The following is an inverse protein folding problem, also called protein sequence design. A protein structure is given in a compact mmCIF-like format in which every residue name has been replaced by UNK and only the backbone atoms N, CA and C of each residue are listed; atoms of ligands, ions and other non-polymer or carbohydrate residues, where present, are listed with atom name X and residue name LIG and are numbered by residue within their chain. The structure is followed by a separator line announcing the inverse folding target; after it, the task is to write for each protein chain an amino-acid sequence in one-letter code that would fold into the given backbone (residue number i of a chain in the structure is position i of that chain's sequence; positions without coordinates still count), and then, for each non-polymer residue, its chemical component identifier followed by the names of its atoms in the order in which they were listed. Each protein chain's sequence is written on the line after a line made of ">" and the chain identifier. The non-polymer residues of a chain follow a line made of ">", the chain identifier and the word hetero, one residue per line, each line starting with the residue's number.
data_IF_531381349598
#
_entry.id   IF_531381349598
#
_cell.length_a   1.000
_cell.length_b   1.000
_cell.length_c   1.000
_cell.angle_alpha   90.00
_cell.angle_beta   90.00
_cell.angle_gamma   90.00
#
_symmetry.space_group_name_H-M   'P 1'
#
loop_
_entity.id
_entity.type
_entity.pdbx_description
1 polymer ?
#
# COMPACT_ATOMS: atom_id res chain seq x y z
N UNK A 1 -9.33 -7.89 -2.56
CA UNK A 1 -9.12 -6.51 -2.43
C UNK A 1 -8.40 -6.28 -1.15
N UNK A 2 -7.40 -5.63 -0.53
CA UNK A 2 -6.99 -5.40 0.26
C UNK A 2 -6.78 -3.81 1.23
N UNK A 3 -6.58 -3.71 2.26
CA UNK A 3 -6.17 -2.30 2.76
C UNK A 3 -4.98 -1.96 2.85
N UNK A 4 -4.44 -0.55 2.11
CA UNK A 4 -2.92 -0.24 2.00
C UNK A 4 -2.41 -0.36 3.14
N UNK A 5 -2.73 -0.11 4.51
CA UNK A 5 -2.38 -0.60 6.29
C UNK A 5 -1.39 -1.99 6.24
N UNK A 6 -2.24 -3.17 5.37
CA UNK A 6 -1.48 -4.08 5.65
C UNK A 6 -0.37 -4.42 4.31
N UNK A 7 -0.02 -3.58 3.55
CA UNK A 7 1.06 -3.57 2.94
C UNK A 7 2.39 -3.10 3.51
N UNK A 8 3.38 -3.78 3.23
CA UNK A 8 4.73 -3.03 3.62
C UNK A 8 5.02 -2.07 2.87
N UNK A 9 5.92 -0.80 3.05
CA UNK A 9 5.96 0.62 2.49
C UNK A 9 7.64 0.30 2.81
N UNK A 10 8.11 0.22 1.50
CA UNK A 10 9.12 0.69 1.39
C UNK A 10 9.77 2.19 1.35
N UNK A 11 10.78 2.81 1.99
CA UNK A 11 10.82 3.99 2.02
C UNK A 11 12.03 4.63 0.49
N UNK A 12 12.57 3.63 0.30
CA UNK A 12 14.46 3.91 -0.75
C UNK A 12 13.20 3.69 -1.90
N UNK A 13 12.25 2.94 -2.47
CA UNK A 13 11.76 2.90 -3.19
C UNK A 13 10.33 3.39 -3.41
N UNK A 14 10.12 4.12 -2.62
CA UNK A 14 8.48 4.66 -2.19
C UNK A 14 7.33 3.38 -2.98
N UNK A 15 7.75 2.70 -2.64
CA UNK A 15 6.57 1.09 -3.08
C UNK A 15 6.01 0.57 -1.72
N UNK A 16 4.70 -0.10 -1.80
CA UNK A 16 4.00 -0.69 -1.19
C UNK A 16 3.95 -2.07 -1.79
N UNK A 17 4.39 -3.22 -1.04
CA UNK A 17 4.72 -4.61 -1.35
C UNK A 17 3.65 -5.45 -0.62
N UNK A 18 3.04 -6.49 -1.74
CA UNK A 18 2.17 -7.36 -0.65
C UNK A 18 2.49 -8.83 -0.86
N UNK A 19 2.29 -9.82 0.04
CA UNK A 19 2.78 -11.19 -0.15
C UNK A 19 1.56 -12.02 -1.68
N UNK A 20 2.17 -12.65 -2.17
CA UNK A 20 1.66 -13.30 -3.60
C UNK A 20 1.83 -14.38 -3.39
N UNK A 21 0.36 -15.50 -3.76
CA UNK A 21 0.60 -16.87 -3.47
C UNK A 21 1.60 -17.54 -4.28
N UNK A 22 1.68 -16.68 -5.48
CA UNK A 22 3.43 -17.06 -6.13
C UNK A 22 4.12 -17.43 -5.95
N UNK A 23 4.63 -17.04 -4.76
CA UNK A 23 5.48 -16.80 -4.06
C UNK A 23 7.01 -15.77 -4.28
N UNK A 24 6.43 -14.26 -5.31
CA UNK A 24 6.75 -13.23 -5.32
C UNK A 24 5.93 -12.12 -4.63
N UNK A 25 5.61 -10.89 -4.90
CA UNK A 25 5.14 -9.78 -4.02
C UNK A 25 4.24 -8.60 -4.99
N UNK A 26 3.08 -8.13 -4.67
CA UNK A 26 2.48 -7.06 -5.56
C UNK A 26 3.05 -5.93 -4.71
N UNK A 27 3.47 -5.82 -5.75
CA UNK A 27 3.88 -4.07 -6.04
C UNK A 27 3.07 -2.96 -6.17
N UNK A 28 3.08 -1.76 -6.01
CA UNK A 28 2.17 -0.36 -6.65
C UNK A 28 3.26 0.55 -5.78
N UNK A 29 3.47 1.70 -6.77
CA UNK A 29 4.40 2.50 -5.92
C UNK A 29 3.16 4.17 -5.53
N UNK A 30 4.08 4.40 -4.75
CA UNK A 30 3.55 5.53 -4.32
C UNK A 30 3.05 6.98 -5.08
N UNK A 31 3.15 7.00 -6.09
CA UNK A 31 3.19 7.76 -7.33
C UNK A 31 1.90 7.42 -7.82
N UNK A 32 1.42 5.89 -7.96
CA UNK A 32 0.32 5.72 -8.34
C UNK A 32 -0.56 5.80 -7.58
N UNK A 33 -0.90 5.34 -6.27
CA UNK A 33 -1.78 5.53 -5.41
C UNK A 33 -1.93 7.36 -5.60
N UNK A 34 -0.72 8.20 -5.28
CA UNK A 34 -1.37 9.58 -5.87
C UNK A 34 -1.84 9.96 -6.94
N UNK A 35 -1.59 9.61 -7.99
CA UNK A 35 -2.21 9.41 -9.71
C UNK A 35 -3.76 8.75 -9.18
N UNK A 36 -4.49 8.03 -8.24
CA UNK A 36 -5.44 7.36 -8.36
C UNK A 36 -5.47 6.17 -8.70
N UNK A 37 -4.36 4.97 -8.79
CA UNK A 37 -4.39 3.82 -9.53
C UNK A 37 -4.46 2.74 -8.21
N UNK A 38 -5.32 2.21 -7.95
CA UNK A 38 -5.36 1.19 -7.20
C UNK A 38 -5.09 -0.71 -7.38
N UNK A 39 -4.51 -0.32 -8.34
CA UNK A 39 -4.03 -1.59 -8.72
C UNK A 39 -2.51 -2.25 -8.96
N UNK A 40 -2.41 -3.00 -7.60
CA UNK A 40 -1.20 -3.45 -7.33
C UNK A 40 -1.14 -5.08 -8.09
N UNK A 41 0.16 -4.66 -8.89
CA UNK A 41 0.81 -5.89 -10.20
C UNK A 41 2.39 -7.08 -9.02
N UNK A 42 1.52 -8.34 -9.06
CA UNK A 42 2.55 -9.35 -9.54
C UNK A 42 3.60 -9.20 -10.28
N UNK A 43 4.52 -8.92 -10.10
CA UNK A 43 6.12 -9.24 -11.93
C UNK A 43 6.10 -10.48 -11.99
N UNK A 44 5.48 -11.80 -11.54
CA UNK A 44 5.90 -12.83 -11.79
C UNK A 44 4.96 -13.98 -11.86
N UNK A 45 3.58 -13.77 -11.38
CA UNK A 45 2.43 -14.22 -12.04
C UNK A 45 1.43 -13.25 -12.94
N UNK A 46 1.44 -12.42 -13.21
CA UNK A 46 0.48 -11.43 -13.89
C UNK A 46 -0.93 -11.44 -13.23
N UNK A 47 -0.79 -11.49 -11.70
CA UNK A 47 -1.60 -11.34 -11.06
C UNK A 47 -2.11 -9.90 -10.78
N UNK A 48 -3.16 -9.42 -10.52
CA UNK A 48 -3.49 -7.90 -9.84
C UNK A 48 -4.49 -8.21 -8.68
N UNK A 49 -4.30 -7.06 -7.88
CA UNK A 49 -4.87 -6.79 -6.60
C UNK A 49 -4.92 -5.30 -6.64
N UNK A 50 -6.44 -5.29 -6.03
CA UNK A 50 -6.87 -3.97 -5.88
C UNK A 50 -6.75 -3.89 -4.24
N UNK A 51 -6.36 -2.51 -4.37
CA UNK A 51 -5.90 -1.61 -3.00
C UNK A 51 -6.67 -0.82 -2.79
N UNK A 52 -7.28 -0.94 -1.41
CA UNK A 52 -8.39 0.13 -0.77
C UNK A 52 -7.40 1.19 0.07
N UNK A 53 -7.57 2.31 -0.13
CA UNK A 53 -7.04 3.22 0.54
C UNK A 53 -8.03 4.95 0.29
N UNK A 54 -7.79 5.50 1.18
CA UNK A 54 -8.08 6.84 1.01
C UNK A 54 -7.37 7.82 -0.10
N UNK A 55 -7.97 8.21 -0.61
CA UNK A 55 -7.19 9.38 -1.90
C UNK A 55 -6.54 10.64 -1.34
N UNK A 56 -7.71 10.78 0.02
CA UNK A 56 -7.35 12.41 0.76
C UNK A 56 -6.10 12.10 1.47
N UNK A 57 -5.69 10.72 1.96
CA UNK A 57 -4.28 10.77 2.41
C UNK A 57 -2.95 10.53 1.32
N UNK A 58 -3.07 10.34 0.15
CA UNK A 58 -2.13 10.36 -1.00
C UNK A 58 -2.51 11.69 -1.83
N UNK A 59 -3.48 12.46 -1.78
CA UNK A 59 -3.44 14.14 -2.51
C UNK A 59 -2.45 15.01 -1.79
N UNK A 60 -1.56 15.17 -2.20
CA UNK A 60 -0.51 16.22 -2.27
C UNK A 60 -1.40 17.57 -2.40
N UNK A 61 -2.60 17.91 -1.39
CA UNK A 61 -2.78 18.88 -1.45
C UNK A 61 -2.34 19.91 0.27
N UNK A 62 -2.02 21.19 0.35
CA UNK A 62 -0.70 21.57 1.40
C UNK A 62 -1.65 21.04 2.83
N UNK A 63 -1.73 20.55 3.89
CA UNK A 63 -1.64 20.34 5.33
C UNK A 63 -1.07 19.82 5.59
N UNK A 64 -0.54 19.94 6.98
CA UNK A 64 0.52 18.87 7.74
C UNK A 64 -0.75 17.94 8.86
N UNK A 65 -0.39 16.53 8.73
CA UNK A 65 -0.45 16.24 10.46
C UNK A 65 0.23 14.40 9.98
N UNK A 66 0.50 14.02 11.18
CA UNK A 66 1.27 12.81 11.58
C UNK A 66 0.35 11.65 11.71
N UNK A 67 0.96 10.74 12.53
CA UNK A 67 0.86 9.12 12.15
C UNK A 67 -0.41 8.48 12.25
N UNK A 68 -0.77 7.36 11.93
CA UNK A 68 -1.67 6.12 12.55
C UNK A 68 -0.83 5.06 13.01
N UNK A 69 -0.29 4.79 13.88
CA UNK A 69 0.03 3.26 14.47
C UNK A 69 -0.47 3.46 16.08
N UNK A 70 -1.88 2.97 16.05
CA UNK A 70 -2.19 2.46 17.57
C UNK A 70 -3.16 1.30 17.02
N UNK A 71 -2.03 -0.27 17.16
CA UNK A 71 -2.81 -1.11 17.24
C UNK A 71 -2.00 -1.90 18.44
N UNK A 72 -3.00 -1.67 19.92
CA UNK A 72 -2.79 -2.10 21.33
C UNK A 72 -1.88 -3.53 21.03
N UNK A 73 -1.37 -4.19 21.94
CA UNK A 73 -1.04 -5.26 22.33
C UNK A 73 -2.06 -5.91 23.00
N UNK A 74 -2.44 -7.18 22.41
CA UNK A 74 -3.24 -8.19 23.69
C UNK A 74 -2.39 -9.31 22.88
N UNK A 75 -1.88 -9.90 24.15
CA UNK A 75 -0.57 -10.93 24.24
C UNK A 75 -1.39 -11.44 25.57
N UNK A 76 -1.99 -12.84 25.24
CA UNK A 76 -2.60 -13.45 26.19
C UNK A 76 -1.67 -14.50 26.53
#
# INVERSE_FOLDING_TARGET
>A
EVEIEDFEYDEETETYSYPCPCGDRFLITREDLENGEDVATCPSCSLILRVIYDQEQFMRDEVVAEPLTNKELIKC
#
